data_IF_227376881131
#
_entry.id   IF_227376881131
#
_cell.length_a   1.000
_cell.length_b   1.000
_cell.length_c   1.000
_cell.angle_alpha   90.00
_cell.angle_beta   90.00
_cell.angle_gamma   90.00
#
_symmetry.space_group_name_H-M   'P 1'
#
loop_
_entity.id
_entity.type
_entity.pdbx_description
1 polymer ?
#
# COMPACT_ATOMS: atom_id res chain seq x y z
N UNK A 1 13.38 -14.52 -12.63
CA UNK A 1 13.62 -15.87 -12.26
C UNK A 1 12.97 -15.97 -10.63
N UNK A 2 12.96 -15.04 -10.06
CA UNK A 2 12.14 -15.20 -8.82
C UNK A 2 10.19 -15.42 -8.91
N UNK A 3 10.08 -14.95 -9.99
CA UNK A 3 8.37 -14.52 -10.11
C UNK A 3 7.88 -16.06 -10.72
N UNK A 4 8.90 -16.86 -11.61
CA UNK A 4 8.34 -18.25 -12.35
C UNK A 4 8.70 -19.18 -11.03
N UNK A 5 9.08 -18.93 -9.50
CA UNK A 5 9.13 -20.07 -8.62
C UNK A 5 7.88 -19.76 -7.74
N UNK A 6 6.85 -19.26 -7.70
CA UNK A 6 5.88 -18.67 -6.98
C UNK A 6 4.99 -19.93 -7.83
N UNK A 7 4.50 -20.67 -6.35
CA UNK A 7 3.81 -21.82 -6.54
C UNK A 7 2.49 -21.66 -4.85
N UNK A 8 1.87 -22.77 -5.14
CA UNK A 8 0.76 -22.83 -3.85
C UNK A 8 1.71 -22.85 -2.69
N UNK A 9 1.61 -22.08 -1.23
CA UNK A 9 2.13 -21.74 -0.21
C UNK A 9 3.28 -21.11 -0.08
N UNK A 10 3.30 -20.54 -1.51
CA UNK A 10 4.99 -19.34 -1.37
C UNK A 10 4.28 -17.87 -0.71
N UNK A 11 5.59 -17.91 0.53
CA UNK A 11 4.91 -16.38 0.54
C UNK A 11 6.26 -15.81 0.31
N UNK A 12 5.63 -14.26 -0.03
CA UNK A 12 6.73 -13.02 -0.76
C UNK A 12 6.49 -12.09 0.27
N UNK A 13 7.98 -11.71 0.61
CA UNK A 13 7.73 -10.29 1.26
C UNK A 13 7.84 -9.22 0.66
N UNK A 14 6.74 -8.48 1.48
CA UNK A 14 6.88 -7.32 1.01
C UNK A 14 7.69 -5.49 1.28
N UNK A 15 7.97 -5.00 0.29
CA UNK A 15 9.12 -4.35 0.96
C UNK A 15 8.37 -3.17 1.84
N UNK A 16 7.31 -3.01 2.27
CA UNK A 16 6.71 -2.43 3.29
C UNK A 16 6.49 -3.28 4.69
N UNK A 17 6.93 -2.73 6.02
CA UNK A 17 6.89 -3.34 6.76
C UNK A 17 5.77 -2.39 7.55
N UNK A 18 5.07 -3.70 8.92
CA UNK A 18 3.75 -3.42 9.61
C UNK A 18 4.14 -1.74 10.09
N UNK A 19 3.35 -0.64 9.64
CA UNK A 19 3.02 0.83 10.43
C UNK A 19 4.27 1.83 10.02
N UNK A 20 4.45 1.25 8.45
CA UNK A 20 4.64 2.35 7.43
C UNK A 20 3.63 2.63 6.71
N UNK A 21 3.54 3.76 6.41
CA UNK A 21 2.39 4.53 5.62
C UNK A 21 2.89 4.07 3.99
N UNK A 22 1.46 3.81 3.34
CA UNK A 22 0.93 3.21 2.54
C UNK A 22 0.95 4.37 1.44
N UNK A 23 1.64 4.44 -0.02
CA UNK A 23 1.07 5.08 -1.20
C UNK A 23 -0.12 4.66 -1.39
N UNK A 24 -0.77 6.08 -2.17
CA UNK A 24 -2.60 5.91 -2.13
C UNK A 24 -1.99 6.22 -4.07
N UNK A 25 -3.10 5.65 -4.69
CA UNK A 25 -2.52 5.78 -6.13
C UNK A 25 -4.30 6.05 -6.66
N UNK A 26 -4.66 7.19 -7.69
CA UNK A 26 -5.41 7.53 -8.00
C UNK A 26 -5.29 7.99 -9.78
N UNK A 27 -5.98 6.73 -10.22
CA UNK A 27 -5.70 6.54 -11.89
C UNK A 27 -3.80 6.75 -12.54
N UNK A 28 -2.82 5.55 -11.64
CA UNK A 28 -1.89 5.45 -11.61
C UNK A 28 -0.84 7.09 -10.85
N UNK A 29 -1.50 7.72 -10.57
CA UNK A 29 -1.14 8.91 -10.27
C UNK A 29 -0.64 8.70 -8.47
N UNK A 30 0.33 8.98 -8.03
CA UNK A 30 0.58 9.43 -6.37
C UNK A 30 0.02 10.38 -5.84
N UNK A 31 -1.10 10.56 -5.41
CA UNK A 31 -2.10 11.55 -4.58
C UNK A 31 -1.73 11.36 -3.28
N UNK A 32 -1.14 10.46 -2.06
CA UNK A 32 -0.97 11.13 -0.91
C UNK A 32 -0.26 9.37 -0.47
N UNK A 33 0.07 9.46 0.85
CA UNK A 33 0.32 8.94 1.94
C UNK A 33 -0.21 8.54 3.10
N UNK A 34 -0.43 7.09 3.29
CA UNK A 34 -1.47 7.10 4.73
C UNK A 34 -0.80 5.50 5.21
N UNK A 35 -2.10 5.44 6.47
CA UNK A 35 -1.50 4.30 7.18
C UNK A 35 -2.79 3.69 7.24
N UNK A 36 -3.01 1.97 7.15
CA UNK A 36 -3.65 1.08 7.05
C UNK A 36 -4.35 0.99 8.85
N UNK A 37 -5.88 1.15 8.41
CA UNK A 37 -6.83 0.63 9.79
C UNK A 37 -8.04 -0.24 9.75
N UNK A 38 -7.70 -0.97 10.58
CA UNK A 38 -9.15 -1.79 10.11
C UNK A 38 -10.41 -1.38 10.92
N UNK A 39 -11.59 -0.59 11.18
CA UNK A 39 -12.55 -0.14 11.84
C UNK A 39 -13.51 -1.07 11.18
N UNK A 40 -14.51 -1.81 12.45
CA UNK A 40 -15.71 -2.23 11.70
C UNK A 40 -15.64 -3.55 10.70
N UNK A 41 -14.58 -3.90 11.06
CA UNK A 41 -14.04 -5.05 10.25
C UNK A 41 -13.99 -4.44 8.79
N UNK A 42 -14.12 -3.27 8.40
CA UNK A 42 -13.69 -2.91 6.99
C UNK A 42 -12.02 -2.16 7.28
N UNK A 43 -11.23 -2.09 5.92
CA UNK A 43 -10.06 -1.84 5.43
C UNK A 43 -10.35 -0.25 5.33
N UNK A 44 -9.67 0.88 6.30
CA UNK A 44 -9.84 1.84 5.88
C UNK A 44 -8.46 2.68 5.74
N UNK A 45 -7.97 3.72 5.38
CA UNK A 45 -6.94 4.18 4.97
C UNK A 45 -6.70 5.77 5.99
N UNK A 46 -5.92 5.76 7.02
CA UNK A 46 -6.05 7.56 7.72
C UNK A 46 -4.78 8.11 7.06
N UNK A 47 -5.13 8.94 6.29
CA UNK A 47 -4.19 9.89 5.10
C UNK A 47 -3.43 10.90 6.04
N UNK A 48 -2.11 10.61 6.26
CA UNK A 48 -0.47 11.26 6.86
C UNK A 48 -0.42 12.24 5.91
N UNK A 49 -0.29 12.10 4.77
CA UNK A 49 0.67 13.57 3.27
C UNK A 49 -0.69 13.18 2.66
N UNK A 50 -1.02 14.48 1.66
CA UNK A 50 -1.34 14.47 0.35
C UNK A 50 -0.36 15.32 -0.39
N UNK A 51 -0.27 14.77 -1.38
CA UNK A 51 1.21 15.10 -2.54
C UNK A 51 0.28 16.02 -3.41
N UNK A 52 0.74 17.40 -3.33
CA UNK A 52 0.06 18.38 -4.28
C UNK A 52 0.14 18.27 -5.99
N UNK A 53 -0.77 17.41 -6.30
CA UNK A 53 -0.28 17.48 -8.42
C UNK A 53 0.63 19.08 -8.70
N UNK A 54 1.80 18.61 -9.17
CA UNK A 54 2.00 19.80 -10.11
C UNK A 54 0.87 19.69 -11.17
N UNK A 55 1.05 21.26 -11.48
CA UNK A 55 0.04 21.78 -12.50
C UNK A 55 1.37 21.68 -13.46
#
# INVERSE_FOLDING_TARGET
>A
NQLLKLGSGSVVELDRKVGEAIDIYVNNRLVARGEVVILDEKLGITMTEIIKGNE
#
